data_IF_828036345338
#
_entry.id   IF_828036345338
#
_cell.length_a   1.000
_cell.length_b   1.000
_cell.length_c   1.000
_cell.angle_alpha   90.00
_cell.angle_beta   90.00
_cell.angle_gamma   90.00
#
_symmetry.space_group_name_H-M   'P 1'
#
loop_
_entity.id
_entity.type
_entity.pdbx_description
1 polymer ?
#
# COMPACT_ATOMS: atom_id res chain seq x y z
N UNK A 1 -20.46 3.05 -13.63
CA UNK A 1 -20.13 2.78 -12.17
C UNK A 1 -18.72 3.51 -11.92
N UNK A 2 -18.73 4.40 -11.84
CA UNK A 2 -16.89 5.23 -11.82
C UNK A 2 -16.13 5.07 -10.60
N UNK A 3 -15.52 4.08 -10.45
CA UNK A 3 -14.52 4.03 -9.44
C UNK A 3 -13.87 4.79 -8.91
N UNK A 4 -14.28 5.91 -8.07
CA UNK A 4 -13.38 7.05 -7.02
C UNK A 4 -12.10 6.59 -6.54
N UNK A 5 -11.11 5.94 -7.37
CA UNK A 5 -9.88 5.96 -6.72
C UNK A 5 -9.82 7.18 -5.93
N UNK A 6 -9.57 7.24 -4.85
CA UNK A 6 -9.06 8.18 -3.48
C UNK A 6 -7.83 8.74 -3.76
N UNK A 7 -7.52 9.22 -4.38
CA UNK A 7 -6.00 9.87 -4.43
C UNK A 7 -5.67 10.40 -3.13
N UNK A 8 -4.99 10.40 -2.27
CA UNK A 8 -4.33 11.16 -1.01
C UNK A 8 -2.64 11.43 -0.98
N UNK A 9 -2.82 12.33 -0.51
CA UNK A 9 -1.29 13.38 -0.50
C UNK A 9 -0.67 12.80 0.62
N UNK A 10 0.44 12.81 1.13
CA UNK A 10 1.35 12.32 2.17
C UNK A 10 1.88 13.77 3.15
N UNK A 11 0.61 13.71 4.27
CA UNK A 11 1.38 14.82 5.21
C UNK A 11 2.60 14.91 5.69
N UNK A 12 3.77 14.08 5.61
CA UNK A 12 4.89 14.18 6.01
C UNK A 12 5.88 13.64 5.24
N UNK A 13 6.55 13.95 4.40
CA UNK A 13 7.71 13.75 3.38
C UNK A 13 8.91 12.67 3.69
N UNK A 14 9.13 12.72 5.47
CA UNK A 14 10.18 11.61 6.23
C UNK A 14 8.98 10.73 6.55
N UNK A 15 7.97 10.81 6.70
CA UNK A 15 7.73 9.03 6.83
C UNK A 15 7.66 7.98 6.03
N UNK A 16 8.03 6.69 6.23
CA UNK A 16 8.10 5.24 6.08
C UNK A 16 6.95 4.65 6.46
N UNK A 17 6.35 3.84 5.66
CA UNK A 17 5.46 2.98 5.47
C UNK A 17 6.19 1.41 5.49
N UNK A 18 5.91 0.64 6.51
CA UNK A 18 6.33 -0.99 6.48
C UNK A 18 5.38 -1.53 5.77
N UNK A 19 6.15 -2.31 4.40
CA UNK A 19 4.92 -2.32 3.29
C UNK A 19 6.11 -3.89 3.37
N UNK A 20 5.23 -4.91 2.63
CA UNK A 20 5.27 -6.46 2.70
C UNK A 20 4.91 -6.17 1.10
N UNK A 21 5.85 -6.79 0.31
CA UNK A 21 6.24 -6.81 -1.55
C UNK A 21 4.85 -8.10 -1.65
N UNK A 22 3.67 -8.15 -2.65
CA UNK A 22 3.40 -9.28 -3.18
C UNK A 22 3.54 -9.46 -4.73
N UNK A 23 4.09 -10.37 -5.04
CA UNK A 23 4.88 -10.51 -6.12
C UNK A 23 4.09 -11.98 -6.70
N UNK A 24 3.66 -12.11 -7.97
CA UNK A 24 3.64 -13.61 -8.32
C UNK A 24 5.03 -14.47 -8.39
N UNK A 25 4.82 -16.22 -8.49
CA UNK A 25 5.44 -16.82 -8.81
C UNK A 25 6.00 -16.76 -9.94
N UNK A 26 6.65 -17.94 -10.30
CA UNK A 26 6.79 -18.59 -12.26
C UNK A 26 5.60 -19.25 -12.05
N UNK A 27 4.83 -20.04 -11.52
CA UNK A 27 3.80 -20.57 -11.68
C UNK A 27 2.27 -19.72 -11.72
N UNK A 28 2.36 -18.53 -11.50
CA UNK A 28 1.33 -17.56 -11.12
C UNK A 28 0.95 -16.97 -9.87
N UNK A 29 1.35 -18.09 -9.08
CA UNK A 29 0.66 -17.91 -7.10
C UNK A 29 1.23 -17.09 -6.68
N UNK A 30 0.01 -15.85 -6.07
CA UNK A 30 0.91 -14.93 -5.14
C UNK A 30 1.89 -15.33 -4.08
N UNK A 31 2.80 -14.52 -3.79
CA UNK A 31 4.08 -15.19 -2.69
C UNK A 31 4.45 -13.24 -2.10
N UNK A 32 4.40 -13.49 -0.50
CA UNK A 32 4.71 -12.71 -0.02
C UNK A 32 6.57 -12.52 -0.46
N UNK A 33 7.10 -11.43 -0.30
CA UNK A 33 7.93 -11.11 -1.17
C UNK A 33 8.87 -10.00 0.28
N UNK A 34 9.90 -9.60 0.30
CA UNK A 34 10.23 -8.95 0.58
C UNK A 34 9.49 -7.88 1.95
N UNK A 35 10.04 -7.91 2.65
CA UNK A 35 9.50 -6.66 4.09
C UNK A 35 10.80 -5.22 3.58
N UNK A 36 9.73 -4.14 3.45
CA UNK A 36 10.53 -2.91 2.56
C UNK A 36 9.90 -1.89 3.09
N UNK A 37 10.77 -0.64 3.14
CA UNK A 37 10.01 0.89 3.27
C UNK A 37 9.36 1.54 2.15
N UNK A 38 8.36 2.11 2.30
CA UNK A 38 7.70 3.08 1.37
C UNK A 38 7.83 3.94 1.96
N UNK A 39 8.49 5.34 0.96
CA UNK A 39 8.68 6.47 1.62
C UNK A 39 7.49 7.08 1.01
N UNK A 40 6.88 8.52 1.45
CA UNK A 40 5.61 9.20 1.02
C UNK A 40 6.18 10.42 0.08
N UNK A 41 7.24 10.00 -0.67
CA UNK A 41 7.02 10.51 -2.05
C UNK A 41 6.64 9.98 -3.02
N UNK A 42 6.27 8.43 -3.05
CA UNK A 42 5.87 7.41 -3.71
C UNK A 42 4.26 7.70 -3.84
N UNK A 43 3.31 8.02 -4.75
CA UNK A 43 2.39 7.82 -4.87
C UNK A 43 1.72 7.10 -4.82
N UNK A 44 0.92 6.21 -3.46
CA UNK A 44 0.28 5.02 -3.29
C UNK A 44 -1.20 4.87 -3.78
N UNK A 45 -1.29 3.89 -4.57
CA UNK A 45 -2.97 3.36 -4.74
C UNK A 45 -3.71 2.25 -3.47
N UNK A 46 -4.50 2.67 -3.01
CA UNK A 46 -5.59 1.30 -2.30
C UNK A 46 -6.06 0.59 -3.53
N UNK A 47 -5.83 -0.46 -4.07
CA UNK A 47 -6.23 -1.30 -4.80
C UNK A 47 -6.55 -2.69 -4.65
N UNK A 48 -7.16 -3.17 -3.31
CA UNK A 48 -7.59 -4.75 -3.17
C UNK A 48 -7.51 -4.47 -1.63
N UNK A 49 -8.17 -5.93 -0.99
CA UNK A 49 -7.75 -6.35 0.29
C UNK A 49 -6.68 -6.87 0.63
N UNK A 50 -6.68 -6.57 2.12
CA UNK A 50 -5.17 -6.85 2.49
C UNK A 50 -5.15 -8.81 2.61
N UNK A 51 -3.66 -8.87 3.44
CA UNK A 51 -3.80 -10.18 3.96
C UNK A 51 -4.76 -11.00 4.41
N UNK A 52 -5.43 -9.47 5.08
CA UNK A 52 -6.23 -9.91 6.70
C UNK A 52 -6.49 -8.47 6.97
N UNK A 53 -7.86 -8.41 7.71
CA UNK A 53 -8.39 -7.25 8.01
C UNK A 53 -7.40 -6.27 8.83
N UNK A 54 -6.39 -6.12 9.29
CA UNK A 54 -5.29 -5.06 9.03
C UNK A 54 -4.62 -4.73 8.33
N UNK A 55 -4.62 -5.32 7.52
CA UNK A 55 -3.95 -4.79 5.92
C UNK A 55 -4.58 -4.61 4.88
N UNK A 56 -4.21 -4.00 4.34
CA UNK A 56 -4.57 -3.43 2.74
C UNK A 56 -3.68 -3.44 1.63
N UNK A 57 -3.84 -4.13 0.70
CA UNK A 57 -3.25 -3.93 -1.12
C UNK A 57 -3.09 -2.72 -1.19
N UNK A 58 -1.96 -2.12 -1.61
CA UNK A 58 -1.64 -1.13 -2.04
C UNK A 58 -0.75 -1.48 -3.09
N UNK A 59 -0.88 -0.29 -4.24
CA UNK A 59 -0.31 -0.63 -5.85
C UNK A 59 0.92 0.82 -5.42
N UNK A 60 2.21 0.68 -5.67
CA UNK A 60 3.08 2.16 -5.95
C UNK A 60 3.70 1.52 -7.38
N UNK A 61 3.52 2.37 -8.30
CA UNK A 61 4.00 2.30 -9.60
C UNK A 61 3.80 0.81 -10.07
N UNK A 62 4.59 -0.07 -10.63
CA UNK A 62 4.11 -1.24 -11.22
C UNK A 62 4.14 -2.47 -10.18
N UNK A 63 4.61 -2.20 -9.01
CA UNK A 63 4.57 -3.26 -7.62
C UNK A 63 3.41 -3.20 -6.79
N UNK A 64 3.31 -4.74 -6.17
CA UNK A 64 2.12 -4.47 -4.90
C UNK A 64 2.80 -4.50 -3.88
N UNK A 65 1.96 -4.68 -2.81
CA UNK A 65 2.35 -4.33 -1.61
C UNK A 65 0.52 -4.33 -0.26
N UNK A 66 0.93 -5.27 0.52
CA UNK A 66 0.39 -4.95 1.47
C UNK A 66 1.07 -4.23 2.22
N UNK A 67 0.19 -3.31 2.94
CA UNK A 67 0.75 -2.25 4.35
C UNK A 67 -0.52 -2.02 5.60
N UNK A 68 0.27 -1.80 6.80
CA UNK A 68 -0.77 -1.28 7.63
C UNK A 68 -1.59 -0.44 7.42
N UNK A 69 -3.23 -0.65 7.61
CA UNK A 69 -3.86 0.24 7.90
C UNK A 69 -3.87 1.18 8.42
N UNK A 70 -3.48 1.03 9.73
CA UNK A 70 -3.07 2.30 10.63
C UNK A 70 -2.06 3.67 10.28
N UNK A 71 -1.34 2.67 9.14
CA UNK A 71 -0.46 3.89 8.97
C UNK A 71 -0.95 4.22 8.20
N UNK A 72 -1.62 4.13 7.08
CA UNK A 72 -2.67 5.13 6.03
C UNK A 72 -3.31 5.94 6.56
N UNK A 73 -4.53 5.51 8.18
CA UNK A 73 -5.21 6.21 8.22
C UNK A 73 -4.68 7.59 9.32
N UNK A 74 -3.22 7.16 9.78
CA UNK A 74 -2.81 8.06 10.66
C UNK A 74 -1.69 9.09 9.79
N UNK A 75 -1.80 9.07 8.26
CA UNK A 75 -0.86 9.96 7.28
C UNK A 75 -1.85 10.65 6.40
N UNK A 76 -3.68 10.03 6.65
CA UNK A 76 -4.37 10.81 5.47
C UNK A 76 -5.64 10.90 5.88
N UNK A 77 -5.63 10.84 7.32
CA UNK A 77 -7.11 11.75 8.34
C UNK A 77 -7.17 12.71 7.64
N UNK A 78 -7.97 13.40 7.56
CA UNK A 78 -8.56 14.93 7.48
C UNK A 78 -8.78 15.44 9.01
N UNK A 79 -7.59 16.30 9.36
CA UNK A 79 -7.69 17.28 10.36
C UNK A 79 -8.95 17.47 10.79
#
# INVERSE_FOLDING_TARGET
MSDHKRYVPAQDSSAVLCAMQVKRDMDGNWKMGLLTQLTAASPIEVCGEGFNEKTVKVRVKDSYYFVFRADLQSRYAPS
#
